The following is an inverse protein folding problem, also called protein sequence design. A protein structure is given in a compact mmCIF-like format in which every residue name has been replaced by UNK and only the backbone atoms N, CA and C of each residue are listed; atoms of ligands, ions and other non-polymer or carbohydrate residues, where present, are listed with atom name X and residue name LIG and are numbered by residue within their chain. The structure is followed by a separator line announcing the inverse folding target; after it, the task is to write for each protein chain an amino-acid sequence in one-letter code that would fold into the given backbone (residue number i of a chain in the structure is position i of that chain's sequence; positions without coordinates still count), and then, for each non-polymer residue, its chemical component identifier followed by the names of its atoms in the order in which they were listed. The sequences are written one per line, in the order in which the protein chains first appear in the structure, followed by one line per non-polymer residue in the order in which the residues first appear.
data_IF_942911349213
#
_entry.id   IF_942911349213
#
_cell.length_a   1.000
_cell.length_b   1.000
_cell.length_c   1.000
_cell.angle_alpha   90.00
_cell.angle_beta   90.00
_cell.angle_gamma   90.00
#
_symmetry.space_group_name_H-M   'P 1'
#
loop_
_entity.id
_entity.type
_entity.pdbx_description
1 polymer ?
#
# COMPACT_ATOMS: atom_id res chain seq x y z
N UNK A 1 -25.51 13.38 -35.58
CA UNK A 1 -26.70 12.97 -35.17
C UNK A 1 -26.53 11.43 -33.96
N UNK A 2 -26.55 12.19 -32.91
CA UNK A 2 -26.11 11.33 -31.36
C UNK A 2 -26.72 10.49 -31.29
N UNK A 3 -26.80 8.80 -31.26
CA UNK A 3 -27.55 7.77 -31.11
C UNK A 3 -28.30 7.68 -30.29
N UNK A 4 -29.70 8.10 -30.17
CA UNK A 4 -30.57 8.19 -28.94
C UNK A 4 -30.54 6.98 -27.71
N UNK A 5 -30.66 5.45 -28.25
CA UNK A 5 -30.27 4.85 -28.03
C UNK A 5 -28.80 4.85 -26.86
N UNK A 6 -27.71 4.95 -27.30
CA UNK A 6 -26.43 5.11 -26.17
C UNK A 6 -27.04 6.00 -25.43
N UNK A 7 -27.03 7.41 -26.06
CA UNK A 7 -27.89 8.37 -24.72
C UNK A 7 -28.85 8.41 -23.61
N UNK A 8 -29.75 7.26 -24.09
CA UNK A 8 -30.68 6.59 -22.88
C UNK A 8 -30.01 5.84 -22.00
N UNK A 9 -29.28 4.67 -22.57
CA UNK A 9 -28.25 3.87 -21.82
C UNK A 9 -27.00 4.92 -21.09
N UNK A 10 -26.55 5.34 -21.22
CA UNK A 10 -25.64 6.22 -20.88
C UNK A 10 -26.64 7.12 -19.62
N UNK A 11 -27.69 7.47 -19.91
CA UNK A 11 -28.72 8.10 -18.45
C UNK A 11 -29.05 6.95 -17.77
N UNK A 12 -29.28 5.67 -18.03
CA UNK A 12 -30.03 4.64 -17.46
C UNK A 12 -28.67 4.45 -16.29
N UNK A 13 -27.51 4.74 -16.80
CA UNK A 13 -26.18 4.29 -16.24
C UNK A 13 -26.31 3.09 -16.76
N UNK A 14 -26.80 1.79 -17.77
CA UNK A 14 -26.24 0.36 -18.15
C UNK A 14 -24.49 0.99 -19.11
N UNK A 15 -23.65 0.23 -18.45
CA UNK A 15 -22.24 0.67 -18.96
C UNK A 15 -22.26 -0.59 -20.10
N UNK A 16 -21.37 0.19 -20.91
CA UNK A 16 -21.04 -0.87 -22.31
C UNK A 16 -20.38 -2.22 -21.74
N UNK A 17 -20.99 -3.22 -22.48
CA UNK A 17 -20.50 -4.28 -21.81
C UNK A 17 -19.75 -4.43 -22.38
N UNK A 18 -17.74 -4.41 -22.08
CA UNK A 18 -16.74 -4.56 -22.71
C UNK A 18 -16.67 -5.80 -22.12
N UNK A 19 -16.80 -6.71 -23.73
CA UNK A 19 -16.12 -7.96 -23.87
C UNK A 19 -14.82 -7.96 -23.83
N UNK A 20 -14.23 -8.37 -22.62
CA UNK A 20 -12.93 -8.42 -22.38
C UNK A 20 -12.29 -10.06 -22.31
N UNK A 21 -11.51 -10.51 -23.46
CA UNK A 21 -11.05 -11.69 -24.15
C UNK A 21 -9.86 -11.95 -23.38
N UNK A 22 -9.20 -12.05 -22.10
CA UNK A 22 -7.87 -11.95 -21.31
C UNK A 22 -8.46 -10.88 -20.13
N UNK A 23 -7.62 -11.84 -19.13
CA UNK A 23 -7.62 -10.81 -17.80
C UNK A 23 -6.08 -11.21 -17.34
N UNK A 24 -5.82 -10.14 -17.31
CA UNK A 24 -3.74 -9.99 -16.19
C UNK A 24 -4.20 -9.70 -15.10
N UNK A 25 -2.85 -10.11 -13.83
CA UNK A 25 -2.98 -9.67 -13.07
C UNK A 25 -1.53 -9.27 -13.06
N UNK A 26 -1.07 -8.05 -12.15
CA UNK A 26 0.52 -7.68 -11.58
C UNK A 26 0.47 -7.20 -10.02
N UNK A 27 1.90 -7.17 -9.87
CA UNK A 27 1.75 -5.97 -8.39
C UNK A 27 1.04 -4.32 -9.12
N UNK A 28 0.77 -3.85 -8.11
CA UNK A 28 0.59 -2.43 -7.91
C UNK A 28 1.41 -1.64 -7.36
N UNK A 29 2.13 -0.49 -8.87
CA UNK A 29 3.28 0.21 -8.33
C UNK A 29 2.42 1.37 -7.52
N UNK A 30 3.18 2.11 -6.65
CA UNK A 30 2.64 3.45 -6.04
C UNK A 30 2.28 4.01 -6.58
N UNK A 31 2.32 4.59 -7.62
CA UNK A 31 1.49 5.17 -8.99
C UNK A 31 0.20 5.07 -9.42
N UNK A 32 0.38 3.68 -9.77
CA UNK A 32 -0.65 3.16 -9.86
C UNK A 32 -1.63 2.97 -9.20
N UNK A 33 -1.38 2.98 -7.67
CA UNK A 33 -2.42 2.81 -6.37
C UNK A 33 -3.00 4.47 -6.52
N UNK A 34 -2.39 5.65 -6.51
CA UNK A 34 -2.43 6.77 -6.76
C UNK A 34 -3.19 6.98 -8.10
N UNK A 35 -2.87 6.38 -9.13
CA UNK A 35 -3.99 6.99 -10.29
C UNK A 35 -5.54 6.13 -10.34
N UNK A 36 -5.61 4.80 -9.44
CA UNK A 36 -6.77 4.62 -9.38
C UNK A 36 -7.65 5.68 -8.45
N UNK A 37 -6.66 6.14 -7.56
CA UNK A 37 -7.53 7.15 -6.23
C UNK A 37 -7.97 8.71 -7.13
N UNK A 38 -9.46 8.56 -6.32
CA UNK A 38 -10.07 10.27 -6.58
C UNK A 38 -9.96 11.33 -5.56
N UNK A 39 -8.97 10.69 -4.43
CA UNK A 39 -8.36 11.64 -3.78
C UNK A 39 -7.56 10.74 -2.07
N UNK A 40 -7.21 11.74 -1.73
CA UNK A 40 -6.02 10.88 -0.06
C UNK A 40 -7.26 10.88 0.66
N UNK A 41 -7.59 10.15 1.83
CA UNK A 41 -7.87 9.81 3.20
C UNK A 41 -7.30 10.30 4.10
N UNK A 42 -7.65 11.49 4.81
CA UNK A 42 -6.35 12.39 6.15
C UNK A 42 -7.04 11.88 7.29
N UNK A 43 -8.60 11.42 7.29
CA UNK A 43 -8.94 11.29 9.12
C UNK A 43 -9.84 10.10 9.40
N UNK A 44 -9.69 9.90 10.19
CA UNK A 44 -10.44 8.09 10.63
C UNK A 44 -12.28 8.50 10.51
N UNK A 45 -12.41 9.92 10.70
CA UNK A 45 -13.52 9.93 10.94
C UNK A 45 -14.80 9.04 10.15
N UNK A 46 -15.78 9.06 9.74
CA UNK A 46 -16.50 8.13 9.10
C UNK A 46 -18.11 9.21 8.68
N UNK A 47 -18.86 9.27 10.01
CA UNK A 47 -20.02 10.01 9.26
C UNK A 47 -20.20 11.01 10.90
N UNK A 48 -20.67 12.10 10.92
CA UNK A 48 -21.32 13.20 11.81
C UNK A 48 -22.17 12.90 12.91
N UNK A 49 -22.42 12.42 14.37
CA UNK A 49 -23.18 11.46 14.96
C UNK A 49 -24.55 12.72 15.16
N UNK A 50 -24.32 14.01 14.41
CA UNK A 50 -26.10 14.65 14.88
C UNK A 50 -25.98 14.67 13.46
N UNK A 51 -25.77 14.97 12.12
CA UNK A 51 -25.70 15.32 10.82
C UNK A 51 -26.40 14.42 10.15
N UNK A 52 -26.13 13.08 10.32
CA UNK A 52 -25.64 12.08 9.81
C UNK A 52 -25.00 11.90 8.29
N UNK A 53 -24.23 13.40 8.25
CA UNK A 53 -23.58 13.29 6.82
C UNK A 53 -22.49 13.26 6.88
N UNK A 54 -21.66 12.62 5.71
CA UNK A 54 -20.02 12.31 5.60
C UNK A 54 -19.61 13.56 6.21
N UNK A 55 -18.33 12.79 6.69
CA UNK A 55 -17.36 13.84 7.30
C UNK A 55 -16.04 14.57 5.93
N UNK A 56 -15.55 15.74 5.97
CA UNK A 56 -14.33 15.68 5.18
C UNK A 56 -13.17 15.21 5.23
N UNK A 57 -12.83 15.08 4.19
CA UNK A 57 -11.88 14.65 4.75
C UNK A 57 -11.51 12.62 5.17
N UNK A 58 -12.67 11.79 5.52
CA UNK A 58 -13.09 10.97 6.47
C UNK A 58 -13.26 9.34 5.44
N UNK A 59 -13.53 8.66 5.74
CA UNK A 59 -13.49 7.69 5.39
C UNK A 59 -15.09 7.35 4.11
N UNK A 60 -16.06 7.81 4.18
CA UNK A 60 -17.13 8.23 3.58
C UNK A 60 -17.05 9.65 2.60
N UNK A 61 -16.19 10.06 2.89
CA UNK A 61 -15.91 11.70 2.10
C UNK A 61 -16.84 11.47 0.82
N UNK A 62 -17.45 12.63 0.58
CA UNK A 62 -18.23 12.57 -0.77
C UNK A 62 -17.15 13.26 -1.81
N UNK A 63 -16.71 14.15 -1.28
CA UNK A 63 -15.50 15.10 -2.36
C UNK A 63 -14.64 13.58 -3.03
N UNK A 64 -14.62 12.34 -2.05
CA UNK A 64 -13.34 11.82 -2.73
C UNK A 64 -14.21 10.52 -3.33
N UNK A 65 -15.09 9.90 -2.61
CA UNK A 65 -16.37 8.94 -3.19
C UNK A 65 -16.86 8.97 -4.10
N UNK A 66 -17.67 10.35 -3.97
CA UNK A 66 -19.06 10.81 -4.88
C UNK A 66 -19.81 11.20 -3.82
N UNK A 67 -21.00 11.65 -4.71
CA UNK A 67 -22.19 12.00 -3.69
C UNK A 67 -23.22 11.04 -3.01
N UNK A 68 -23.69 10.79 -2.27
CA UNK A 68 -24.66 10.17 -1.38
C UNK A 68 -26.25 9.96 -2.19
N UNK A 69 -26.73 11.45 -2.74
CA UNK A 69 -27.72 11.49 -3.49
C UNK A 69 -27.53 11.90 -4.76
N UNK A 70 -28.16 11.31 -6.28
CA UNK A 70 -28.35 11.44 -7.26
C UNK A 70 -28.22 12.52 -7.52
N UNK A 71 -27.40 12.98 -8.37
CA UNK A 71 -27.43 14.63 -9.11
C UNK A 71 -27.59 15.81 -7.89
N UNK A 72 -27.24 15.80 -6.92
CA UNK A 72 -27.16 16.23 -6.06
C UNK A 72 -25.95 16.90 -4.98
N UNK A 73 -25.07 17.62 -4.63
CA UNK A 73 -23.91 17.81 -4.18
C UNK A 73 -24.37 18.12 -2.44
N UNK A 74 -23.35 17.81 -1.86
CA UNK A 74 -23.40 17.87 -0.25
C UNK A 74 -24.17 18.79 0.22
N UNK A 75 -23.87 19.78 -0.12
CA UNK A 75 -24.77 21.20 0.60
C UNK A 75 -25.81 21.69 0.29
N UNK A 76 -26.31 20.98 -1.15
CA UNK A 76 -27.26 21.26 -1.79
C UNK A 76 -27.58 22.73 -2.97
N UNK A 77 -26.43 22.95 -2.72
CA UNK A 77 -26.03 24.49 -3.60
C UNK A 77 -26.23 24.14 -5.43
N UNK A 78 -25.88 22.86 -5.71
CA UNK A 78 -26.00 22.01 -7.17
C UNK A 78 -26.90 21.05 -7.15
N UNK A 79 -28.12 21.11 -7.73
CA UNK A 79 -28.87 19.87 -7.74
C UNK A 79 -29.80 20.14 -8.85
N UNK A 80 -30.09 18.89 -9.51
CA UNK A 80 -30.70 18.02 -10.68
C UNK A 80 -29.82 17.77 -11.72
N UNK A 81 -30.12 17.29 -12.86
CA UNK A 81 -29.64 16.99 -13.59
C UNK A 81 -28.64 18.03 -14.43
N UNK A 82 -29.10 19.32 -14.75
CA UNK A 82 -28.81 20.15 -15.44
C UNK A 82 -26.99 20.70 -14.52
N UNK A 83 -26.58 20.33 -13.77
CA UNK A 83 -25.48 20.37 -13.16
C UNK A 83 -24.58 19.39 -13.24
N UNK A 84 -25.04 18.28 -14.12
CA UNK A 84 -24.05 17.01 -15.03
C UNK A 84 -22.54 17.71 -14.23
N UNK A 85 -21.70 16.57 -13.78
CA UNK A 85 -20.54 17.13 -14.01
C UNK A 85 -19.83 18.31 -13.10
N UNK A 86 -20.37 19.37 -12.29
CA UNK A 86 -20.25 20.49 -12.00
C UNK A 86 -19.51 20.02 -10.75
N UNK A 87 -18.02 20.66 -10.32
CA UNK A 87 -17.79 20.30 -9.18
C UNK A 87 -18.15 21.18 -8.05
N UNK A 88 -18.59 21.21 -7.16
CA UNK A 88 -19.17 22.33 -6.23
C UNK A 88 -18.43 22.96 -5.47
N UNK A 89 -18.12 24.55 -5.83
CA UNK A 89 -17.30 25.61 -4.90
C UNK A 89 -17.16 24.98 -3.45
N UNK A 90 -18.01 25.43 -2.99
CA UNK A 90 -18.63 25.20 -1.51
C UNK A 90 -17.73 23.64 -0.73
N UNK A 91 -18.31 22.62 -1.07
CA UNK A 91 -18.16 21.20 -0.65
C UNK A 91 -16.87 20.64 -1.73
N UNK A 92 -17.08 21.04 -2.85
CA UNK A 92 -15.93 20.27 -3.58
C UNK A 92 -16.28 18.80 -4.55
N UNK A 93 -18.06 18.88 -3.82
CA UNK A 93 -18.33 17.41 -4.61
C UNK A 93 -18.80 17.76 -6.15
N UNK A 94 -18.34 16.56 -6.59
CA UNK A 94 -19.18 16.58 -7.98
C UNK A 94 -20.42 16.02 -8.03
N UNK A 95 -21.22 16.90 -8.74
CA UNK A 95 -22.71 16.00 -8.89
C UNK A 95 -22.48 15.07 -9.98
N UNK A 96 -23.05 13.97 -9.56
CA UNK A 96 -23.24 12.71 -10.60
C UNK A 96 -23.67 11.79 -9.96
N UNK A 97 -24.14 10.74 -10.23
CA UNK A 97 -24.83 9.75 -9.85
C UNK A 97 -24.24 9.44 -8.64
N UNK A 98 -24.86 8.42 -7.74
CA UNK A 98 -24.57 8.13 -6.55
C UNK A 98 -23.82 6.66 -6.85
N UNK A 99 -24.20 5.62 -7.72
CA UNK A 99 -23.41 4.86 -7.94
C UNK A 99 -22.11 4.08 -8.36
N UNK A 100 -21.34 5.80 -8.59
CA UNK A 100 -20.09 6.20 -8.65
C UNK A 100 -19.34 5.72 -7.24
N UNK A 101 -20.35 5.51 -5.83
CA UNK A 101 -19.29 5.64 -4.71
C UNK A 101 -19.05 3.97 -4.45
N UNK A 102 -19.98 3.43 -5.27
CA UNK A 102 -19.29 1.77 -5.32
C UNK A 102 -17.76 1.32 -6.45
N UNK A 103 -17.30 2.44 -7.22
CA UNK A 103 -16.10 2.53 -7.98
C UNK A 103 -15.34 3.16 -7.76
N UNK A 104 -15.61 4.44 -7.35
CA UNK A 104 -14.47 5.34 -6.63
C UNK A 104 -13.75 4.86 -5.62
N UNK A 105 -12.18 4.74 -6.00
CA UNK A 105 -11.50 4.32 -4.91
C UNK A 105 -10.60 6.04 -3.93
N UNK A 106 -10.21 5.46 -2.70
CA UNK A 106 -9.49 6.23 -2.37
C UNK A 106 -8.00 5.68 -1.63
N UNK A 107 -7.28 6.52 -1.22
CA UNK A 107 -5.50 6.25 -0.72
C UNK A 107 -5.51 6.87 0.32
N UNK A 108 -4.39 6.13 1.05
CA UNK A 108 -3.72 6.40 2.33
C UNK A 108 -2.34 6.60 1.68
N UNK A 109 -1.83 8.03 1.90
CA UNK A 109 -0.07 8.06 2.18
C UNK A 109 0.13 7.46 3.00
N UNK A 110 1.03 6.43 3.69
CA UNK A 110 1.74 6.07 4.81
C UNK A 110 3.08 6.66 4.59
N UNK A 111 3.43 7.08 6.23
CA UNK A 111 4.33 7.92 7.06
C UNK A 111 5.62 7.38 7.02
N UNK A 112 5.75 5.75 6.76
CA UNK A 112 7.00 4.60 6.84
C UNK A 112 6.37 3.77 5.66
N UNK A 113 7.43 3.01 4.91
CA UNK A 113 6.91 2.08 4.03
C UNK A 113 6.37 0.50 5.21
N UNK A 114 5.50 0.20 4.61
CA UNK A 114 4.68 -1.41 5.30
C UNK A 114 4.77 -2.62 4.79
N UNK A 115 5.82 -3.29 4.93
CA UNK A 115 5.24 -4.78 4.33
C UNK A 115 3.94 -5.57 3.71
N UNK A 116 3.73 -5.62 2.94
CA UNK A 116 2.89 -6.47 2.40
C UNK A 116 2.81 -8.03 2.71
N UNK A 117 1.97 -8.10 3.58
CA UNK A 117 1.45 -9.59 4.18
C UNK A 117 1.48 -10.58 3.34
N UNK A 118 0.68 -10.54 2.38
CA UNK A 118 1.01 -12.17 1.56
C UNK A 118 2.75 -11.69 0.99
N UNK A 119 3.60 -11.28 0.67
CA UNK A 119 4.72 -11.68 0.33
C UNK A 119 5.63 -11.65 1.01
N UNK A 120 5.26 -11.16 2.47
CA UNK A 120 6.24 -11.54 3.81
C UNK A 120 5.93 -13.02 4.39
N UNK A 121 4.54 -13.16 4.64
CA UNK A 121 4.13 -14.54 5.84
C UNK A 121 3.76 -15.39 5.14
N UNK A 122 2.90 -15.68 3.55
CA UNK A 122 2.87 -16.98 3.03
C UNK A 122 3.94 -17.32 2.36
N UNK A 123 3.95 -18.88 2.72
CA UNK A 123 5.05 -20.23 3.14
C UNK A 123 4.62 -20.24 1.45
N UNK A 124 6.09 -20.33 0.39
CA UNK A 124 6.95 -19.63 0.95
C UNK A 124 7.29 -18.28 0.28
N UNK A 125 7.92 -17.52 1.88
CA UNK A 125 7.98 -15.86 1.78
C UNK A 125 8.61 -15.51 0.09
N UNK A 126 7.58 -14.82 -0.23
CA UNK A 126 8.50 -14.47 -1.64
C UNK A 126 9.92 -13.14 -1.46
N UNK A 127 9.47 -12.22 -0.26
CA UNK A 127 10.13 -11.06 -0.23
C UNK A 127 11.66 -12.35 0.34
N UNK A 128 11.88 -13.16 1.05
CA UNK A 128 12.48 -14.33 1.80
C UNK A 128 13.26 -14.72 0.64
N UNK A 129 12.89 -15.23 -0.62
CA UNK A 129 13.17 -15.95 -1.48
C UNK A 129 14.14 -15.08 -2.56
N UNK A 130 13.71 -13.39 -2.91
CA UNK A 130 14.01 -12.77 -3.99
C UNK A 130 15.36 -12.08 -3.15
N UNK A 131 15.31 -12.08 -1.68
CA UNK A 131 16.53 -11.57 -0.89
C UNK A 131 17.86 -12.92 -0.13
N UNK A 132 17.34 -13.66 -0.60
CA UNK A 132 18.02 -14.83 0.17
C UNK A 132 17.97 -15.23 1.83
N UNK A 133 17.19 -14.80 2.31
CA UNK A 133 16.73 -14.29 4.26
C UNK A 133 15.73 -15.53 4.37
N UNK A 134 15.94 -15.85 5.05
CA UNK A 134 15.14 -17.23 5.61
C UNK A 134 14.10 -15.61 6.48
N UNK A 135 12.94 -16.76 6.08
CA UNK A 135 11.30 -15.89 6.55
C UNK A 135 11.56 -15.35 8.41
N UNK A 136 12.35 -15.94 8.98
CA UNK A 136 12.68 -15.70 10.35
C UNK A 136 13.65 -14.44 10.79
N UNK A 137 14.43 -14.64 10.02
CA UNK A 137 15.23 -13.41 9.70
C UNK A 137 14.86 -11.98 9.17
N UNK A 138 14.17 -11.97 8.45
CA UNK A 138 13.60 -11.08 7.96
C UNK A 138 12.41 -10.41 8.39
N UNK A 139 11.55 -11.30 9.68
CA UNK A 139 10.74 -11.25 10.97
C UNK A 139 11.53 -9.91 11.77
N UNK A 140 12.48 -10.72 12.07
CA UNK A 140 13.59 -9.93 13.26
C UNK A 140 13.70 -8.26 12.46
N UNK A 141 13.79 -7.99 11.16
CA UNK A 141 14.10 -7.17 10.92
C UNK A 141 13.27 -5.99 10.43
N UNK A 142 11.82 -6.61 9.87
CA UNK A 142 10.72 -5.45 9.88
C UNK A 142 10.00 -5.78 11.05
N UNK A 143 10.33 -6.12 12.38
CA UNK A 143 9.64 -6.00 13.37
C UNK A 143 10.75 -5.51 14.60
N UNK A 144 11.74 -4.45 14.04
CA UNK A 144 12.42 -3.89 14.34
C UNK A 144 13.62 -3.86 15.47
N UNK A 145 13.69 -5.40 15.62
CA UNK A 145 14.69 -6.41 16.08
C UNK A 145 16.16 -6.26 15.84
N UNK A 146 16.45 -6.81 14.88
CA UNK A 146 17.92 -6.66 13.75
C UNK A 146 17.87 -5.47 12.37
N UNK A 147 19.12 -4.98 12.42
CA UNK A 147 19.72 -4.33 11.57
C UNK A 147 20.10 -5.25 10.11
N UNK A 148 19.54 -4.66 8.87
CA UNK A 148 19.87 -5.39 7.91
C UNK A 148 20.76 -4.24 6.91
N UNK A 149 21.77 -5.28 6.90
CA UNK A 149 22.75 -4.35 5.77
C UNK A 149 22.69 -4.65 4.25
N UNK A 150 22.41 -3.40 3.93
CA UNK A 150 21.71 -2.65 2.11
C UNK A 150 22.58 -2.70 1.77
N UNK A 151 24.04 -1.92 1.72
CA UNK A 151 25.13 -1.51 1.21
C UNK A 151 26.00 -1.95 1.86
N UNK A 152 27.19 -2.56 2.02
CA UNK A 152 28.58 -3.45 2.57
C UNK A 152 29.31 -2.42 2.65
N UNK A 153 29.51 -1.44 1.23
CA UNK A 153 30.44 -0.41 0.99
C UNK A 153 31.81 -1.31 0.56
N UNK A 154 32.85 -0.55 1.34
CA UNK A 154 34.50 -1.29 1.53
C UNK A 154 34.72 -2.23 2.97
N UNK A 155 33.66 -2.25 3.88
CA UNK A 155 33.55 -3.43 4.70
C UNK A 155 33.46 -4.94 4.28
N UNK A 156 34.31 -5.71 5.28
CA UNK A 156 33.92 -7.17 4.92
C UNK A 156 32.74 -7.58 4.95
N UNK A 157 31.57 -6.86 6.16
CA UNK A 157 30.07 -7.31 5.57
C UNK A 157 29.66 -8.02 4.44
N UNK A 158 28.53 -8.67 4.54
CA UNK A 158 28.32 -9.16 3.24
C UNK A 158 26.56 -8.30 3.00
N UNK A 159 26.16 -8.20 1.87
CA UNK A 159 24.61 -7.84 1.32
C UNK A 159 24.02 -8.76 2.12
N UNK A 160 22.60 -8.47 2.24
CA UNK A 160 21.63 -8.92 3.31
C UNK A 160 21.74 -9.57 4.27
N UNK A 161 23.08 -9.08 5.32
CA UNK A 161 23.54 -9.70 6.40
C UNK A 161 22.57 -9.10 8.04
N UNK A 162 22.56 -9.69 8.83
CA UNK A 162 21.59 -9.18 9.66
C UNK A 162 22.96 -8.57 10.70
N UNK A 163 22.98 -7.81 11.90
CA UNK A 163 23.28 -6.94 12.48
C UNK A 163 21.92 -6.76 13.71
N UNK A 164 22.79 -7.13 14.86
CA UNK A 164 21.99 -7.26 16.62
C UNK A 164 22.85 -5.74 16.49
N UNK A 165 21.77 -5.22 17.60
CA UNK A 165 22.20 -3.49 17.95
C UNK A 165 23.19 -3.32 18.96
N UNK A 166 24.03 -4.54 19.16
CA UNK A 166 25.65 -4.66 19.38
C UNK A 166 26.81 -4.68 18.09
N UNK A 167 26.55 -5.19 17.77
CA UNK A 167 27.36 -5.36 16.41
C UNK A 167 26.98 -4.48 15.62
N UNK A 168 26.29 -4.05 15.47
CA UNK A 168 25.82 -2.93 14.47
C UNK A 168 26.52 -1.96 15.14
N UNK A 169 26.42 -1.32 16.06
CA UNK A 169 27.10 0.14 16.85
C UNK A 169 28.61 -0.60 16.50
N UNK A 170 29.34 -1.86 16.99
CA UNK A 170 30.94 -2.14 16.95
C UNK A 170 31.19 -2.45 15.41
N UNK A 171 30.32 -2.38 14.55
CA UNK A 171 30.70 -2.28 13.47
C UNK A 171 30.86 -0.95 12.95
N UNK A 172 30.25 -0.02 13.61
CA UNK A 172 30.05 1.76 13.39
C UNK A 172 30.99 2.11 13.93
N UNK A 173 32.00 1.88 14.97
CA UNK A 173 32.61 2.03 15.77
C UNK A 173 33.85 1.52 15.04
N UNK A 174 34.15 0.32 14.98
CA UNK A 174 35.26 -0.31 13.68
C UNK A 174 35.36 0.25 12.22
N UNK A 175 34.43 0.41 11.63
CA UNK A 175 34.47 1.39 9.98
C UNK A 175 34.25 2.82 10.26
N UNK A 176 33.55 2.90 10.74
CA UNK A 176 33.07 4.55 10.71
C UNK A 176 31.68 4.31 10.29
N UNK A 177 31.34 5.47 10.51
CA UNK A 177 29.48 5.68 10.41
C UNK A 177 29.20 5.49 8.94
N UNK A 178 29.86 5.91 7.64
CA UNK A 178 29.52 5.67 6.92
C UNK A 178 30.46 4.58 5.95
N UNK A 179 30.63 4.18 6.40
CA UNK A 179 31.26 3.22 5.53
C UNK A 179 30.31 2.07 5.46
N UNK A 180 29.37 1.57 5.72
CA UNK A 180 28.50 0.62 5.17
C UNK A 180 26.82 1.28 5.64
N UNK A 181 26.11 0.83 5.14
CA UNK A 181 24.34 1.43 5.04
C UNK A 181 23.52 -0.16 5.69
N UNK A 182 23.66 0.10 6.81
CA UNK A 182 22.33 -0.73 7.45
C UNK A 182 21.37 -0.16 7.75
N UNK A 183 19.84 -0.86 7.48
CA UNK A 183 18.62 -0.06 8.38
C UNK A 183 17.91 -1.21 8.62
N UNK A 184 16.81 -0.95 9.50
CA UNK A 184 15.84 -1.74 10.15
C UNK A 184 14.52 -1.69 9.45
N UNK A 185 13.58 -2.14 10.03
CA UNK A 185 12.28 -2.40 9.59
C UNK A 185 11.99 -2.18 7.88
N UNK A 186 10.50 -2.38 7.41
CA UNK A 186 10.47 -2.48 6.66
C UNK A 186 10.81 -1.56 5.66
N UNK A 187 11.60 -0.31 5.78
CA UNK A 187 12.40 0.07 4.90
C UNK A 187 13.91 -0.01 4.55
N UNK A 188 14.62 -0.57 5.25
CA UNK A 188 15.82 -1.28 5.07
C UNK A 188 15.67 -2.49 4.14
N UNK A 189 13.99 -3.41 4.34
CA UNK A 189 13.57 -3.91 3.48
C UNK A 189 13.57 -3.27 1.88
N UNK A 190 12.86 -2.77 1.35
CA UNK A 190 12.41 -1.99 0.54
C UNK A 190 13.69 -1.30 -0.55
N UNK A 191 14.75 -0.66 0.52
CA UNK A 191 15.95 -0.34 0.04
C UNK A 191 16.62 -1.73 -0.16
N UNK A 192 16.80 -2.21 0.14
CA UNK A 192 17.27 -3.78 0.03
C UNK A 192 16.84 -4.36 -1.56
N UNK A 193 15.86 -4.17 -1.85
CA UNK A 193 15.06 -5.03 -3.28
C UNK A 193 15.02 -3.70 -4.08
N UNK A 194 15.26 -2.82 -3.84
CA UNK A 194 15.60 -1.35 -5.14
C UNK A 194 16.99 -1.79 -5.30
N UNK A 195 17.71 -2.22 -4.55
CA UNK A 195 19.18 -2.27 -4.87
C UNK A 195 19.24 -3.64 -6.09
N UNK A 196 18.26 -4.05 -6.25
CA UNK A 196 18.75 -5.40 -7.16
C UNK A 196 18.12 -5.03 -8.16
N UNK A 197 19.14 -5.43 -9.08
CA UNK A 197 19.14 -5.65 -10.36
C UNK A 197 18.82 -6.85 -10.80
N UNK A 198 18.05 -7.44 -11.29
CA UNK A 198 16.77 -8.31 -11.74
C UNK A 198 18.15 -9.44 -13.21
N UNK A 199 18.51 -8.49 -14.20
CA UNK A 199 19.02 -9.26 -15.19
C UNK A 199 20.47 -9.55 -14.78
N UNK A 200 21.45 -9.00 -13.85
CA UNK A 200 22.73 -9.46 -13.15
C UNK A 200 22.74 -10.17 -12.32
N UNK A 201 21.71 -10.36 -11.91
CA UNK A 201 21.13 -11.41 -10.82
C UNK A 201 21.03 -12.70 -10.76
N UNK A 202 19.87 -12.71 -12.31
CA UNK A 202 19.35 -13.94 -13.20
C UNK A 202 20.51 -14.66 -13.68
N UNK A 203 21.80 -13.99 -14.33
CA UNK A 203 22.97 -14.53 -14.81
C UNK A 203 23.69 -15.33 -13.72
N UNK A 204 23.86 -14.35 -12.52
CA UNK A 204 24.52 -14.83 -11.32
C UNK A 204 24.11 -16.37 -10.64
N UNK A 205 22.53 -15.95 -10.87
CA UNK A 205 22.16 -17.26 -10.15
C UNK A 205 21.84 -18.55 -10.99
N UNK A 206 21.82 -18.48 -12.57
CA UNK A 206 22.47 -19.67 -13.47
C UNK A 206 23.82 -19.82 -13.29
N UNK A 207 24.72 -19.58 -13.42
CA UNK A 207 26.09 -19.59 -13.02
C UNK A 207 26.65 -20.19 -11.93
N UNK A 208 25.86 -20.17 -10.86
CA UNK A 208 25.72 -20.38 -9.14
C UNK A 208 25.01 -21.58 -9.38
N UNK A 209 23.44 -22.19 -10.66
CA UNK A 209 23.69 -23.60 -11.00
C UNK A 209 24.09 -24.32 -11.40
N UNK A 210 25.24 -23.99 -12.30
CA UNK A 210 26.01 -25.18 -12.75
C UNK A 210 26.89 -25.40 -12.18
N UNK A 211 27.43 -24.37 -10.98
CA UNK A 211 28.74 -25.25 -9.93
C UNK A 211 28.06 -26.04 -9.01
N UNK A 212 26.65 -25.99 -8.64
CA UNK A 212 26.51 -26.70 -7.56
C UNK A 212 25.97 -27.93 -7.93
N UNK A 213 26.24 -28.90 -7.46
CA UNK A 213 25.92 -30.53 -7.65
C UNK A 213 24.80 -30.60 -6.76
N UNK A 214 24.47 -29.78 -5.38
CA UNK A 214 23.20 -30.27 -4.46
C UNK A 214 21.96 -29.87 -5.14
N UNK A 215 21.18 -31.08 -5.32
CA UNK A 215 19.64 -30.76 -5.77
C UNK A 215 19.27 -29.91 -4.77
N UNK A 216 19.40 -29.77 -3.86
CA UNK A 216 18.35 -28.68 -2.77
C UNK A 216 18.59 -26.92 -3.18
N UNK A 217 19.86 -27.14 -3.04
CA UNK A 217 20.44 -25.52 -3.94
C UNK A 217 20.00 -24.86 -5.24
N UNK A 218 19.92 -26.12 -6.12
CA UNK A 218 19.78 -26.08 -7.64
C UNK A 218 18.01 -25.69 -7.28
N UNK A 219 17.34 -26.65 -6.45
CA UNK A 219 15.85 -26.30 -6.55
C UNK A 219 15.74 -24.63 -6.35
N UNK A 220 16.25 -24.11 -5.27
CA UNK A 220 16.05 -22.94 -4.41
C UNK A 220 16.30 -21.81 -5.41
N UNK A 221 17.56 -22.20 -6.46
CA UNK A 221 17.90 -21.06 -7.36
C UNK A 221 16.91 -21.25 -8.55
N UNK A 222 16.61 -22.42 -8.79
CA UNK A 222 15.41 -22.33 -10.14
C UNK A 222 14.39 -21.47 -9.07
N UNK A 223 13.47 -21.31 -8.08
CA UNK A 223 12.96 -21.16 -7.79
C UNK A 223 12.84 -19.95 -8.28
N UNK A 224 14.15 -18.76 -7.42
CA UNK A 224 14.47 -17.40 -7.51
C UNK A 224 14.61 -16.97 -8.70
N UNK A 225 15.64 -18.16 -10.00
CA UNK A 225 15.35 -17.19 -11.61
C UNK A 225 13.52 -16.98 -11.28
N UNK A 226 12.80 -18.34 -11.90
CA UNK A 226 12.06 -17.82 -11.91
C UNK A 226 10.55 -16.96 -11.67
N UNK A 227 11.37 -16.19 -10.43
CA UNK A 227 10.64 -15.17 -9.44
C UNK A 227 10.71 -13.89 -10.31
N UNK A 228 12.58 -13.96 -10.37
CA UNK A 228 12.55 -12.98 -11.17
C UNK A 228 12.52 -12.72 -12.49
N UNK A 229 12.16 -13.66 -13.25
CA UNK A 229 12.04 -13.53 -14.88
C UNK A 229 10.64 -12.90 -14.68
N UNK A 230 9.73 -13.56 -13.66
CA UNK A 230 8.26 -12.90 -13.33
C UNK A 230 8.21 -11.47 -13.51
N UNK A 231 9.35 -11.17 -12.51
CA UNK A 231 9.24 -9.32 -12.61
C UNK A 231 9.36 -8.76 -13.86
N UNK A 232 10.56 -9.41 -14.48
CA UNK A 232 10.82 -8.77 -16.09
C UNK A 232 9.84 -8.98 -16.87
N UNK A 233 9.22 -10.21 -16.91
CA UNK A 233 7.94 -10.59 -17.86
C UNK A 233 6.94 -9.06 -17.66
N UNK A 234 6.54 -9.40 -16.38
CA UNK A 234 5.50 -8.38 -15.84
C UNK A 234 5.91 -6.97 -15.73
N UNK A 235 7.04 -6.85 -16.28
CA UNK A 235 7.43 -5.28 -16.02
C UNK A 235 7.21 -4.62 -14.78
N UNK A 236 7.01 -5.95 -13.70
CA UNK A 236 7.15 -5.53 -12.30
C UNK A 236 8.45 -5.13 -11.23
N UNK A 237 8.56 -4.05 -10.31
CA UNK A 237 9.69 -3.93 -9.67
C UNK A 237 9.16 -5.03 -8.20
N UNK A 238 10.57 -5.73 -7.81
CA UNK A 238 10.17 -5.86 -6.62
C UNK A 238 10.48 -5.56 -5.25
N UNK A 239 10.59 -4.11 -5.11
CA UNK A 239 9.92 -3.28 -3.99
C UNK A 239 8.79 -2.55 -3.71
N UNK A 240 7.82 -2.65 -5.16
CA UNK A 240 6.16 -2.81 -5.21
C UNK A 240 5.87 -4.19 -4.03
N UNK A 241 6.02 -5.21 -3.32
CA UNK A 241 6.25 -5.46 -2.31
C UNK A 241 6.04 -5.04 -0.99
N UNK A 242 6.59 -4.13 -1.04
CA UNK A 242 6.56 -3.08 0.14
C UNK A 242 5.56 -1.51 -0.48
N UNK A 243 4.43 -1.89 0.60
CA UNK A 243 3.74 -0.88 0.24
C UNK A 243 4.07 0.90 0.79
N UNK A 244 4.40 1.76 0.08
CA UNK A 244 4.23 3.10 0.72
C UNK A 244 2.76 4.16 0.16
N UNK A 245 1.44 3.37 -0.35
CA UNK A 245 -0.17 3.66 -0.49
C UNK A 245 -0.54 3.19 -0.30
N UNK A 246 -1.47 2.80 0.49
CA UNK A 246 -2.52 1.77 0.72
C UNK A 246 -3.81 2.52 0.16
N UNK A 247 -4.46 1.95 -1.17
CA UNK A 247 -5.48 1.96 -1.42
C UNK A 247 -6.79 1.71 -0.45
N UNK A 248 -8.06 2.61 -0.35
CA UNK A 248 -8.97 2.45 0.09
C UNK A 248 -10.43 2.47 -0.65
N UNK A 249 -10.81 1.07 -0.27
CA UNK A 249 -12.24 0.59 -0.90
C UNK A 249 -13.06 1.28 -0.73
N UNK A 250 -13.97 1.19 -2.19
CA UNK A 250 -15.60 2.13 -1.98
C UNK A 250 -16.11 2.00 -0.71
N UNK A 251 -16.79 3.15 -0.19
CA UNK A 251 -17.41 3.14 0.69
C UNK A 251 -18.64 2.16 0.55
N UNK A 252 -19.44 2.18 -0.55
CA UNK A 252 -20.64 0.97 -0.54
C UNK A 252 -20.04 -0.33 -0.71
N UNK A 253 -18.88 -0.41 -0.70
CA UNK A 253 -18.74 -2.25 -0.27
C UNK A 253 -18.48 -2.65 1.02
N UNK A 254 -18.05 -1.41 1.81
CA UNK A 254 -18.38 -1.61 3.46
C UNK A 254 -19.58 -0.23 4.08
N UNK A 255 -20.19 -0.58 4.08
CA UNK A 255 -21.99 0.52 4.12
C UNK A 255 -21.91 0.51 5.86
N UNK A 256 -21.97 1.73 6.12
CA UNK A 256 -22.83 1.80 7.74
C UNK A 256 -24.63 2.13 7.10
N UNK A 257 -24.65 0.78 8.34
CA UNK A 257 -26.05 0.38 8.17
C UNK A 257 -26.90 0.86 9.29
N UNK A 258 -28.15 2.15 9.34
CA UNK A 258 -28.38 2.57 10.10
C UNK A 258 -29.38 1.13 11.13
N UNK A 259 -29.31 1.05 12.29
CA UNK A 259 -30.52 -0.03 12.84
C UNK A 259 -31.05 1.03 14.07
N UNK A 260 -32.70 0.42 14.35
CA UNK A 260 -33.48 0.69 15.10
C UNK A 260 -32.72 1.27 16.00
N UNK A 261 -33.06 2.91 16.77
CA UNK A 261 -32.76 3.22 18.22
C UNK A 261 -31.47 3.95 18.00
N UNK A 262 -31.40 4.16 16.83
CA UNK A 262 -30.25 5.49 16.25
C UNK A 262 -28.65 4.91 16.46
N UNK A 263 -28.46 3.60 16.21
CA UNK A 263 -27.45 3.29 16.37
C UNK A 263 -27.47 3.01 14.96
N UNK A 264 -25.63 2.24 14.40
CA UNK A 264 -25.17 1.88 13.58
C UNK A 264 -24.52 0.94 13.20
N UNK A 265 -24.93 -0.20 12.49
CA UNK A 265 -23.72 -1.65 12.26
C UNK A 265 -22.57 -0.71 11.46
N UNK A 266 -21.49 -1.22 11.81
CA UNK A 266 -20.10 -0.84 11.07
C UNK A 266 -19.48 -2.22 10.52
N UNK A 267 -19.24 -2.33 9.07
CA UNK A 267 -18.57 -3.29 9.05
C UNK A 267 -16.89 -3.18 9.73
N UNK A 268 -16.37 -4.55 9.64
CA UNK A 268 -15.35 -4.13 10.80
C UNK A 268 -14.03 -4.21 9.62
N UNK A 269 -14.41 -3.91 7.77
CA UNK A 269 -13.07 -3.25 7.37
C UNK A 269 -13.09 -1.46 8.03
N UNK A 270 -13.97 -0.91 7.85
CA UNK A 270 -14.01 0.19 8.49
C UNK A 270 -13.20 0.83 9.48
N UNK A 271 -13.55 -0.18 11.17
CA UNK A 271 -12.48 0.19 12.43
C UNK A 271 -10.90 -0.55 11.98
N UNK A 272 -10.62 -1.50 10.71
CA UNK A 272 -9.32 -1.51 10.53
C UNK A 272 -8.53 -0.39 9.79
N UNK A 273 -9.27 0.14 8.92
CA UNK A 273 -8.94 1.45 8.10
C UNK A 273 -8.92 2.29 9.50
N UNK A 274 -9.39 2.79 10.11
CA UNK A 274 -9.90 4.10 11.22
C UNK A 274 -8.66 3.83 12.11
N UNK A 275 -8.01 2.28 12.18
CA UNK A 275 -7.13 1.90 12.64
C UNK A 275 -5.94 1.99 12.30
N UNK A 276 -5.39 2.01 11.43
CA UNK A 276 -4.52 2.20 10.10
C UNK A 276 -4.16 3.96 10.17
N UNK A 277 -5.24 4.80 9.61
CA UNK A 277 -5.04 6.27 9.79
C UNK A 277 -4.75 6.70 11.32
N UNK A 278 -5.46 6.14 12.16
CA UNK A 278 -4.96 7.09 13.55
C UNK A 278 -3.22 6.65 13.95
N UNK A 279 -2.71 5.39 13.46
CA UNK A 279 -1.30 5.30 13.49
C UNK A 279 -0.56 6.10 12.76
N UNK A 280 -0.93 5.99 11.55
CA UNK A 280 -0.43 6.79 10.82
C UNK A 280 -0.25 8.32 10.81
N UNK A 281 -1.26 8.74 11.48
CA UNK A 281 -1.47 9.92 11.77
C UNK A 281 -0.68 10.37 12.92
N UNK A 282 -0.71 9.16 13.75
CA UNK A 282 -0.17 9.38 15.09
C UNK A 282 1.31 9.71 14.84
N UNK A 283 2.09 8.73 14.17
CA UNK A 283 3.11 8.45 13.78
C UNK A 283 4.01 9.80 12.85
N UNK A 284 2.97 10.02 11.95
CA UNK A 284 3.49 11.37 10.89
C UNK A 284 3.62 12.28 12.32
N UNK A 285 3.06 12.82 13.51
CA UNK A 285 3.24 13.81 14.18
C UNK A 285 4.19 13.59 15.16
N UNK A 286 4.93 12.19 15.18
CA UNK A 286 5.86 11.78 15.96
C UNK A 286 7.47 12.41 15.64
N UNK A 287 6.95 12.00 14.27
CA UNK A 287 8.01 12.51 12.91
C UNK A 287 8.22 13.99 13.05
N UNK A 288 6.70 14.47 13.22
CA UNK A 288 7.08 16.22 13.06
C UNK A 288 8.21 16.45 14.47
N UNK A 289 8.05 16.05 15.55
CA UNK A 289 8.17 16.50 16.69
C UNK A 289 9.40 15.86 17.43
N UNK A 290 10.18 15.37 16.85
CA UNK A 290 11.53 14.52 16.71
C UNK A 290 11.41 13.87 18.38
N UNK A 291 10.67 12.86 18.24
CA UNK A 291 10.50 12.33 19.17
C UNK A 291 11.11 11.30 19.15
N UNK A 292 11.87 10.83 20.59
CA UNK A 292 13.00 9.25 20.48
C UNK A 292 12.47 8.55 19.66
N UNK A 293 13.64 7.48 19.29
CA UNK A 293 13.65 6.62 18.65
C UNK A 293 12.85 5.76 19.05
N UNK A 294 12.96 5.01 20.36
CA UNK A 294 12.49 3.76 21.19
C UNK A 294 10.67 4.12 20.89
N UNK A 295 10.09 5.37 21.20
CA UNK A 295 8.82 5.97 20.65
C UNK A 295 8.41 5.50 19.24
N UNK A 296 9.52 6.16 18.12
CA UNK A 296 9.10 5.92 16.77
C UNK A 296 9.14 4.24 16.56
N UNK A 297 9.71 3.80 16.86
CA UNK A 297 10.01 2.08 16.15
C UNK A 297 8.97 1.50 17.05
N UNK A 298 8.38 1.49 18.07
CA UNK A 298 7.09 0.76 18.84
C UNK A 298 6.11 1.59 17.54
N UNK A 299 6.00 2.89 17.08
CA UNK A 299 4.81 3.16 16.61
C UNK A 299 4.46 2.61 15.05
N UNK A 300 6.26 2.70 14.84
CA UNK A 300 6.65 1.92 13.12
C UNK A 300 5.85 0.36 13.50
N UNK A 301 6.27 -0.18 14.47
CA UNK A 301 5.60 -1.57 14.46
C UNK A 301 4.10 -1.75 14.43
N UNK A 302 3.88 -0.82 15.37
CA UNK A 302 2.22 -0.66 15.60
C UNK A 302 1.63 -0.27 14.08
N UNK A 303 2.16 0.52 13.26
CA UNK A 303 1.47 0.17 12.00
C UNK A 303 1.42 -0.58 11.10
N UNK A 304 2.78 -1.33 11.27
CA UNK A 304 2.67 -2.63 10.22
C UNK A 304 2.07 -3.77 10.91
N UNK A 305 1.51 -4.12 12.01
CA UNK A 305 0.36 -4.56 12.75
C UNK A 305 -0.56 -4.40 12.48
N UNK A 306 -1.31 -3.07 12.27
CA UNK A 306 -2.48 -2.49 12.38
C UNK A 306 -3.07 -2.83 10.90
#
# INVERSE_FOLDING_TARGET
MINTAESSRELLGLDTVNHVDHVAIAVASPESIRSWSKGEVKNPETINYRTFKPEKGGLFCERIFGPVKDWECSCGKYKRIKHRGVVCDRCGVEVTQARVRRERMGHIELSVPVTHIWFFKCMPSRIGLVMDVTARNLERVIYYEDYLVVDPGDTPLEKNQLLTEAEFRDAKETYGPEAFVAKIGAEGVHDALVAIDLDESIERLQFGMTQTRSKQIRKKLAKRIKIYQGFLKSKSRPEWMVMTVLPVIPPDLRPLVPLEGGRFATSDLNDLYRRVINRNNRLKNLLALKTPEVIIRNEKRMLQEA
#
